data_IF_155688895275
#
_entry.id   IF_155688895275
#
_cell.length_a   1.000
_cell.length_b   1.000
_cell.length_c   1.000
_cell.angle_alpha   90.00
_cell.angle_beta   90.00
_cell.angle_gamma   90.00
#
_symmetry.space_group_name_H-M   'P 1'
#
loop_
_entity.id
_entity.type
_entity.pdbx_description
1 polymer ?
#
# COMPACT_ATOMS: atom_id res chain seq x y z
N UNK A 1 -7.92 0.38 -0.58
CA UNK A 1 -7.95 0.72 -2.09
C UNK A 1 -6.86 0.00 -2.84
N UNK A 2 -5.45 0.68 -2.59
CA UNK A 2 -4.56 -0.15 -3.85
C UNK A 2 -4.60 -1.47 -3.67
N UNK A 3 -5.04 -2.19 -2.70
CA UNK A 3 -4.69 -3.93 -3.07
C UNK A 3 -5.76 -4.28 -3.02
N UNK A 4 -7.07 -3.38 -3.69
CA UNK A 4 -8.20 -4.10 -4.06
C UNK A 4 -8.09 -3.99 -5.29
N UNK A 5 -7.57 -2.88 -5.85
CA UNK A 5 -6.70 -2.09 -7.41
C UNK A 5 -6.17 -3.20 -7.55
N UNK A 6 -5.19 -3.89 -7.23
CA UNK A 6 -4.24 -4.78 -7.41
C UNK A 6 -4.83 -6.09 -7.86
N UNK A 7 -5.66 -6.58 -7.42
CA UNK A 7 -7.04 -7.57 -7.12
C UNK A 7 -7.46 -7.43 -9.09
N UNK A 8 -8.51 -6.70 -8.73
CA UNK A 8 -8.99 -5.92 -9.97
C UNK A 8 -7.98 -6.23 -11.63
N UNK A 9 -6.97 -5.35 -11.25
CA UNK A 9 -6.15 -5.68 -12.28
C UNK A 9 -5.92 -6.36 -12.39
N UNK A 10 -5.32 -7.56 -11.80
CA UNK A 10 -4.92 -8.82 -11.88
C UNK A 10 -6.00 -9.69 -13.16
N UNK A 11 -7.38 -9.74 -12.55
CA UNK A 11 -8.76 -10.00 -13.04
C UNK A 11 -8.70 -9.85 -14.02
N UNK A 12 -8.38 -8.59 -14.42
CA UNK A 12 -8.96 -7.75 -15.67
C UNK A 12 -7.70 -8.74 -17.05
N UNK A 13 -6.82 -8.60 -16.58
CA UNK A 13 -5.78 -9.24 -17.38
C UNK A 13 -5.71 -10.59 -17.72
N UNK A 14 -6.81 -11.27 -16.70
CA UNK A 14 -6.99 -12.94 -16.93
C UNK A 14 -8.20 -13.12 -17.90
N UNK A 15 -9.18 -12.06 -17.63
CA UNK A 15 -10.20 -11.87 -18.59
C UNK A 15 -10.05 -11.39 -19.43
N UNK A 16 -9.87 -12.45 -20.42
CA UNK A 16 -9.84 -12.76 -22.28
C UNK A 16 -10.68 -11.87 -23.03
N UNK A 17 -10.37 -11.08 -23.90
CA UNK A 17 -11.13 -10.26 -24.87
C UNK A 17 -12.59 -9.28 -23.97
N UNK A 18 -11.94 -9.12 -23.04
CA UNK A 18 -12.95 -7.95 -22.23
C UNK A 18 -12.34 -6.50 -22.62
N UNK A 19 -11.09 -6.33 -22.45
CA UNK A 19 -9.77 -5.18 -22.59
C UNK A 19 -8.78 -6.27 -23.58
N UNK A 20 -8.12 -5.06 -24.38
CA UNK A 20 -7.42 -5.55 -24.90
C UNK A 20 -5.79 -5.05 -24.32
N UNK A 21 -5.90 -4.30 -23.35
CA UNK A 21 -4.83 -3.77 -22.97
C UNK A 21 -4.95 -3.24 -20.50
N UNK A 22 -4.34 -3.19 -20.30
CA UNK A 22 -4.41 -3.25 -19.01
C UNK A 22 -3.47 -2.31 -18.42
N UNK A 23 -3.19 -1.07 -17.71
CA UNK A 23 -2.38 -0.12 -17.85
C UNK A 23 -2.41 0.49 -16.45
N UNK A 24 -1.40 0.54 -15.75
CA UNK A 24 -1.34 1.16 -14.57
C UNK A 24 -0.68 1.94 -13.96
N UNK A 25 -0.71 3.18 -13.40
CA UNK A 25 0.07 4.11 -12.94
C UNK A 25 -0.14 4.21 -11.32
N UNK A 26 1.28 4.39 -10.42
CA UNK A 26 0.78 5.13 -9.13
C UNK A 26 1.26 7.00 -9.57
N UNK A 27 0.35 7.73 -8.80
CA UNK A 27 0.55 9.35 -9.06
C UNK A 27 1.04 9.48 -8.03
N UNK A 28 2.08 10.22 -8.00
CA UNK A 28 2.77 10.55 -6.37
C UNK A 28 2.53 12.19 -6.06
N UNK A 29 2.56 12.10 -4.69
CA UNK A 29 1.35 12.87 -3.86
C UNK A 29 2.01 14.19 -4.30
N UNK A 30 3.28 14.23 -4.37
CA UNK A 30 3.63 15.83 -5.29
C UNK A 30 3.24 15.75 -6.87
N UNK A 31 2.45 16.30 -7.32
CA UNK A 31 2.50 16.68 -8.45
C UNK A 31 2.97 17.03 -9.63
N UNK A 32 3.55 16.41 -10.36
CA UNK A 32 4.27 16.63 -11.65
C UNK A 32 3.51 16.20 -12.63
N UNK A 33 2.97 17.05 -13.78
CA UNK A 33 2.94 16.50 -15.39
C UNK A 33 3.95 16.05 -15.61
N UNK A 34 4.98 16.06 -15.83
CA UNK A 34 6.00 15.91 -16.88
C UNK A 34 6.63 14.66 -16.27
N UNK A 35 6.37 13.78 -15.23
CA UNK A 35 6.73 12.50 -14.13
C UNK A 35 5.62 11.74 -14.47
N UNK A 36 4.28 12.10 -14.52
CA UNK A 36 3.01 11.91 -14.65
C UNK A 36 2.85 11.07 -16.76
N UNK A 37 3.05 12.01 -17.23
CA UNK A 37 3.23 11.44 -18.57
C UNK A 37 4.66 10.91 -18.56
N UNK A 38 5.59 10.99 -18.27
CA UNK A 38 6.78 9.95 -18.47
C UNK A 38 6.30 8.46 -17.85
N UNK A 39 5.46 8.10 -16.72
CA UNK A 39 5.19 7.13 -16.00
C UNK A 39 4.30 6.16 -16.97
N UNK A 40 2.94 7.03 -17.48
CA UNK A 40 2.02 7.06 -18.36
C UNK A 40 3.18 5.88 -19.53
N UNK A 41 3.76 6.95 -20.01
CA UNK A 41 4.44 6.58 -21.62
C UNK A 41 5.15 4.73 -21.29
N UNK A 42 5.47 5.11 -20.25
CA UNK A 42 6.27 3.37 -19.85
C UNK A 42 5.09 2.47 -19.75
N UNK A 43 4.26 2.72 -19.25
CA UNK A 43 3.46 1.78 -19.71
C UNK A 43 2.66 1.65 -20.74
N UNK A 44 2.71 2.48 -21.57
CA UNK A 44 2.59 1.91 -22.93
C UNK A 44 3.14 1.78 -24.01
N UNK A 45 4.87 1.59 -23.23
CA UNK A 45 5.99 1.24 -24.20
C UNK A 45 6.03 1.85 -25.17
N UNK A 46 5.78 3.51 -24.60
CA UNK A 46 6.27 4.64 -25.61
C UNK A 46 7.26 5.64 -25.59
N UNK A 47 8.21 5.86 -26.15
CA UNK A 47 9.21 6.31 -26.30
C UNK A 47 8.70 7.76 -25.94
N UNK A 48 9.48 8.70 -25.41
CA UNK A 48 9.39 10.21 -25.07
C UNK A 48 10.65 10.68 -24.48
N UNK A 49 11.21 11.65 -25.44
CA UNK A 49 12.28 12.48 -24.91
C UNK A 49 12.22 13.04 -23.71
N UNK A 50 13.29 13.49 -22.77
CA UNK A 50 13.39 14.00 -21.58
C UNK A 50 12.98 15.64 -22.09
N UNK A 51 13.87 16.14 -23.07
CA UNK A 51 13.51 17.32 -22.83
C UNK A 51 12.40 17.76 -23.91
N UNK A 52 11.39 16.76 -24.35
CA UNK A 52 10.44 16.80 -24.96
C UNK A 52 9.15 17.99 -24.62
N UNK A 53 8.92 19.30 -24.96
CA UNK A 53 7.90 20.12 -24.14
C UNK A 53 6.73 19.20 -23.96
N UNK A 54 5.67 19.85 -22.70
CA UNK A 54 4.61 19.31 -21.98
C UNK A 54 3.43 18.58 -22.96
N UNK A 55 2.87 19.86 -23.76
CA UNK A 55 2.12 19.51 -24.71
C UNK A 55 1.87 18.85 -25.80
N UNK A 56 3.43 18.56 -26.43
CA UNK A 56 3.93 17.72 -27.34
C UNK A 56 3.62 16.09 -26.67
N UNK A 57 4.14 15.87 -25.47
CA UNK A 57 3.99 14.64 -24.77
C UNK A 57 2.76 14.15 -24.64
N UNK A 58 1.60 15.03 -24.35
CA UNK A 58 0.92 15.03 -23.85
C UNK A 58 0.14 14.43 -25.93
N UNK A 59 0.48 15.13 -26.52
CA UNK A 59 -0.18 14.68 -27.81
C UNK A 59 -0.08 13.42 -28.46
N UNK A 60 1.31 13.08 -28.00
CA UNK A 60 1.50 11.90 -28.60
C UNK A 60 1.42 10.39 -27.48
N UNK A 61 0.75 10.71 -26.56
CA UNK A 61 0.23 9.76 -24.95
C UNK A 61 -1.32 9.76 -25.80
N UNK A 62 -1.99 10.93 -25.77
CA UNK A 62 -3.34 11.21 -26.70
C UNK A 62 -3.78 10.35 -27.53
N UNK A 63 -2.76 10.20 -28.45
CA UNK A 63 -3.08 9.99 -29.93
C UNK A 63 -2.66 8.18 -29.60
N UNK A 64 -2.03 7.69 -28.55
CA UNK A 64 -2.17 6.09 -28.57
C UNK A 64 -2.93 5.89 -27.44
N UNK A 65 -4.09 6.54 -26.69
CA UNK A 65 -4.60 6.36 -26.04
C UNK A 65 -6.23 6.55 -26.60
N UNK A 66 -5.90 7.45 -27.78
CA UNK A 66 -7.79 7.25 -28.17
C UNK A 66 -7.75 6.44 -29.50
N UNK A 67 -6.82 5.41 -29.47
CA UNK A 67 -6.95 4.77 -30.76
C UNK A 67 -8.32 3.77 -30.25
N UNK A 68 -8.86 3.19 -31.16
CA UNK A 68 -9.96 2.13 -31.28
C UNK A 68 -9.61 0.62 -30.73
N UNK A 69 -9.10 0.76 -29.35
CA UNK A 69 -8.78 -0.66 -28.92
C UNK A 69 -9.14 0.05 -27.13
N UNK A 70 -10.04 -1.49 -26.65
CA UNK A 70 -10.63 -1.34 -25.37
C UNK A 70 -9.25 -1.09 -24.52
N UNK A 71 -9.02 -0.67 -23.49
CA UNK A 71 -8.07 -0.38 -22.48
C UNK A 71 -8.62 0.18 -21.52
N UNK A 72 -7.95 0.11 -20.21
CA UNK A 72 -8.42 0.39 -18.73
C UNK A 72 -6.92 1.28 -18.42
N UNK A 73 -7.26 2.51 -18.06
CA UNK A 73 -5.93 3.09 -17.41
C UNK A 73 -6.41 3.24 -15.98
N UNK A 74 -5.30 2.71 -15.23
CA UNK A 74 -5.92 2.87 -13.68
C UNK A 74 -4.73 3.68 -13.28
N UNK A 75 -4.94 4.86 -12.27
CA UNK A 75 -4.29 5.85 -11.86
C UNK A 75 -4.72 5.76 -10.29
N UNK A 76 -3.39 5.41 -9.86
CA UNK A 76 -3.45 4.36 -8.50
C UNK A 76 -3.10 6.12 -7.47
N UNK A 77 -3.41 6.04 -6.17
CA UNK A 77 -3.40 7.05 -5.27
C UNK A 77 -3.57 8.42 -5.69
N UNK A 78 -4.14 8.58 -6.29
CA UNK A 78 -4.43 10.45 -7.11
C UNK A 78 -4.86 11.38 -5.91
N UNK A 79 -4.03 12.45 -5.54
CA UNK A 79 -4.44 12.88 -4.04
C UNK A 79 -4.63 14.74 -4.90
N UNK A 80 -4.54 14.94 -5.73
CA UNK A 80 -5.21 16.17 -6.33
C UNK A 80 -5.81 16.30 -7.87
N UNK A 81 -6.71 16.85 -7.91
CA UNK A 81 -7.16 17.05 -9.22
C UNK A 81 -6.71 17.91 -10.18
N UNK A 82 -6.18 17.30 -11.60
CA UNK A 82 -5.66 17.47 -12.48
C UNK A 82 -6.14 17.34 -13.73
N UNK A 83 -6.09 17.91 -14.86
CA UNK A 83 -6.77 18.37 -15.98
C UNK A 83 -6.44 16.98 -16.76
N UNK A 84 -6.94 16.29 -17.23
CA UNK A 84 -6.65 14.82 -17.96
C UNK A 84 -5.92 15.13 -19.67
N UNK A 85 -6.99 16.65 -20.60
CA UNK A 85 -6.80 16.79 -21.47
C UNK A 85 -4.78 17.09 -21.88
N UNK A 86 -4.49 18.17 -20.33
CA UNK A 86 -3.16 18.42 -20.19
C UNK A 86 -1.60 17.46 -20.32
N UNK A 87 -2.40 16.08 -19.47
CA UNK A 87 -1.58 14.77 -19.17
C UNK A 87 -1.41 14.27 -20.68
N UNK A 88 -2.56 14.33 -21.36
CA UNK A 88 -3.19 13.78 -22.57
C UNK A 88 -3.86 12.20 -22.65
N UNK A 89 -4.37 12.35 -21.93
CA UNK A 89 -5.39 11.25 -21.46
C UNK A 89 -6.58 11.59 -21.97
N UNK A 90 -7.11 10.86 -23.20
CA UNK A 90 -8.32 11.09 -23.76
C UNK A 90 -9.76 11.04 -23.01
N UNK A 91 -10.86 12.10 -22.90
CA UNK A 91 -11.92 11.63 -21.70
C UNK A 91 -12.57 10.47 -22.22
N UNK A 92 -12.82 9.65 -21.20
CA UNK A 92 -13.31 8.10 -21.10
C UNK A 92 -14.73 8.05 -22.19
N UNK A 93 -14.79 7.42 -23.52
CA UNK A 93 -15.85 7.21 -24.50
C UNK A 93 -16.58 6.09 -24.68
N UNK A 94 -17.50 5.69 -25.38
CA UNK A 94 -17.86 4.54 -25.85
C UNK A 94 -16.88 4.06 -27.17
N UNK A 95 -16.76 4.89 -27.66
CA UNK A 95 -16.60 5.38 -29.04
C UNK A 95 -14.71 4.79 -28.89
N UNK A 96 -14.17 5.43 -27.87
CA UNK A 96 -12.75 5.14 -27.95
C UNK A 96 -12.48 4.00 -27.16
N UNK A 97 -13.56 3.11 -26.45
CA UNK A 97 -13.26 2.43 -26.27
C UNK A 97 -12.38 2.13 -24.39
N UNK A 98 -11.85 3.77 -24.18
CA UNK A 98 -10.59 3.84 -23.05
C UNK A 98 -11.56 4.10 -21.66
N UNK A 99 -11.59 2.95 -20.74
CA UNK A 99 -11.43 3.46 -19.29
C UNK A 99 -10.80 3.55 -18.49
N UNK A 100 -11.35 4.79 -17.91
CA UNK A 100 -10.23 5.23 -16.92
C UNK A 100 -10.67 5.07 -15.46
N UNK A 101 -10.13 4.46 -14.80
CA UNK A 101 -10.61 3.96 -13.26
C UNK A 101 -9.12 4.63 -12.15
N UNK A 102 -9.76 5.11 -11.34
CA UNK A 102 -8.26 5.92 -10.05
C UNK A 102 -9.29 5.90 -8.92
N UNK A 103 -7.85 5.69 -8.12
CA UNK A 103 -8.04 5.12 -6.68
C UNK A 103 -7.64 6.70 -6.10
N UNK A 104 -8.53 7.58 -5.03
CA UNK A 104 -8.07 8.14 -4.21
C UNK A 104 -8.50 8.31 -2.64
N UNK A 105 -8.45 9.59 -1.81
CA UNK A 105 -8.56 9.43 -0.41
C UNK A 105 -9.76 10.42 -0.55
N UNK A 106 -9.87 11.29 -1.31
CA UNK A 106 -10.73 12.52 -1.64
C UNK A 106 -11.88 12.28 -2.07
N UNK A 107 -13.26 12.22 -1.66
CA UNK A 107 -14.55 12.43 -2.78
C UNK A 107 -14.71 13.95 -3.78
N UNK A 108 -14.19 14.51 -3.03
CA UNK A 108 -13.79 16.19 -4.20
C UNK A 108 -12.93 16.17 -5.14
N UNK A 109 -11.91 15.26 -5.40
CA UNK A 109 -10.74 14.67 -6.39
C UNK A 109 -11.96 14.08 -7.10
N UNK A 110 -12.49 12.93 -6.82
CA UNK A 110 -13.19 12.46 -7.45
C UNK A 110 -14.32 12.66 -8.40
N UNK A 111 -14.86 13.99 -7.55
CA UNK A 111 -15.98 14.52 -8.52
C UNK A 111 -15.21 15.47 -9.49
N UNK A 112 -14.16 16.15 -8.97
CA UNK A 112 -13.76 16.93 -10.02
C UNK A 112 -12.84 16.66 -11.26
N UNK A 113 -12.12 14.97 -11.11
CA UNK A 113 -12.10 14.49 -11.88
C UNK A 113 -13.27 13.67 -12.99
N UNK A 114 -14.63 14.21 -12.85
CA UNK A 114 -15.75 13.86 -13.15
C UNK A 114 -15.83 12.30 -13.36
N UNK A 115 -15.49 11.34 -12.36
CA UNK A 115 -15.27 10.23 -11.97
C UNK A 115 -16.57 9.59 -11.40
N UNK A 116 -17.30 8.66 -11.28
CA UNK A 116 -18.39 7.98 -10.53
C UNK A 116 -17.71 7.49 -9.35
N UNK A 117 -18.16 8.11 -8.35
CA UNK A 117 -17.68 7.25 -6.82
C UNK A 117 -18.08 5.86 -6.86
N UNK A 118 -17.03 4.96 -6.28
CA UNK A 118 -17.15 4.15 -5.63
C UNK A 118 -16.61 3.90 -4.06
N UNK A 119 -17.60 4.02 -2.88
CA UNK A 119 -17.16 3.89 -1.90
C UNK A 119 -16.21 2.52 -1.41
N UNK A 120 -15.43 2.36 -0.54
CA UNK A 120 -14.69 1.26 -0.35
C UNK A 120 -14.58 1.18 0.72
N UNK A 121 -15.52 0.47 1.64
CA UNK A 121 -15.51 0.19 2.77
C UNK A 121 -15.06 -0.59 3.87
N UNK A 122 -15.13 -0.14 5.16
CA UNK A 122 -14.26 -0.58 6.15
C UNK A 122 -14.53 -2.40 5.86
N UNK A 123 -13.95 -3.19 6.62
CA UNK A 123 -14.53 -4.70 6.76
C UNK A 123 -15.56 -4.34 8.42
N UNK A 124 -16.73 -5.76 8.17
CA UNK A 124 -17.38 -5.73 9.21
C UNK A 124 -16.65 -6.21 10.20
N UNK A 125 -17.27 -6.32 11.30
CA UNK A 125 -16.60 -7.06 12.63
C UNK A 125 -16.72 -8.32 12.39
N UNK A 126 -17.34 -8.98 11.53
CA UNK A 126 -16.86 -10.40 11.93
C UNK A 126 -15.69 -10.59 10.58
N UNK A 127 -15.55 -9.87 9.45
CA UNK A 127 -14.97 -10.02 8.84
C UNK A 127 -12.58 -9.50 9.42
N UNK A 128 -13.49 -8.69 9.99
CA UNK A 128 -12.26 -8.14 11.00
C UNK A 128 -11.61 -9.46 11.64
N UNK A 129 -12.09 -9.54 12.50
CA UNK A 129 -11.76 -11.10 13.10
C UNK A 129 -11.31 -12.49 12.24
N UNK A 130 -11.81 -12.81 11.30
CA UNK A 130 -11.42 -13.81 10.83
C UNK A 130 -10.18 -13.42 10.06
N UNK A 131 -10.28 -12.24 9.33
CA UNK A 131 -8.21 -11.67 9.09
C UNK A 131 -7.54 -11.43 10.13
N UNK A 132 -8.05 -10.80 11.30
CA UNK A 132 -7.12 -11.14 12.03
C UNK A 132 -6.43 -12.20 12.65
N UNK A 133 -7.57 -13.62 13.00
CA UNK A 133 -7.02 -14.36 13.23
C UNK A 133 -6.37 -15.28 12.25
N UNK A 134 -6.53 -15.33 10.69
CA UNK A 134 -5.63 -15.72 10.06
C UNK A 134 -4.40 -15.50 9.83
N UNK A 135 -4.26 -14.08 10.33
CA UNK A 135 -2.84 -13.46 10.01
C UNK A 135 -1.81 -13.89 11.35
N UNK A 136 -2.59 -13.88 12.57
CA UNK A 136 -1.88 -13.48 13.60
C UNK A 136 -1.60 -15.15 13.86
N UNK A 137 -2.47 -16.10 13.68
CA UNK A 137 -2.35 -17.46 14.44
C UNK A 137 -2.29 -18.50 13.60
N UNK A 138 -2.53 -18.21 11.61
CA UNK A 138 -2.98 -19.19 10.57
C UNK A 138 -3.64 -19.94 10.63
N UNK A 139 -4.19 -20.68 9.59
CA UNK A 139 -4.85 -21.46 9.19
C UNK A 139 -4.97 -22.89 10.26
N UNK A 140 -3.76 -23.57 10.53
CA UNK A 140 -4.11 -24.35 11.15
C UNK A 140 -3.90 -25.13 12.82
N UNK A 141 -3.91 -23.35 13.47
CA UNK A 141 -3.77 -23.74 14.93
C UNK A 141 -5.05 -23.06 15.69
N UNK A 142 -5.28 -24.49 16.46
CA UNK A 142 -6.66 -23.67 17.37
C UNK A 142 -6.43 -23.13 18.49
N UNK A 143 -6.93 -22.07 18.91
CA UNK A 143 -6.59 -21.60 20.17
C UNK A 143 -7.81 -21.97 21.00
N UNK A 144 -7.43 -21.48 22.24
CA UNK A 144 -8.86 -21.75 23.31
C UNK A 144 -9.15 -20.73 23.48
N UNK A 145 -10.74 -21.57 23.88
CA UNK A 145 -11.51 -19.99 23.73
C UNK A 145 -11.68 -18.87 24.55
N UNK A 146 -10.51 -18.94 25.67
CA UNK A 146 -10.05 -17.69 26.02
C UNK A 146 -9.08 -16.71 25.03
N UNK A 147 -8.68 -17.08 24.85
CA UNK A 147 -7.46 -16.92 23.78
C UNK A 147 -7.86 -16.35 22.60
N UNK A 148 -8.73 -16.55 22.03
CA UNK A 148 -10.02 -16.11 21.24
C UNK A 148 -10.75 -15.16 21.69
N UNK A 149 -11.46 -15.15 22.34
CA UNK A 149 -11.86 -13.75 23.00
C UNK A 149 -10.93 -13.05 22.79
N UNK A 150 -10.06 -12.93 23.59
CA UNK A 150 -8.90 -11.79 23.70
C UNK A 150 -8.64 -11.35 22.41
N UNK A 151 -8.16 -12.25 21.50
CA UNK A 151 -7.79 -12.14 20.36
C UNK A 151 -8.88 -11.27 19.12
N UNK A 152 -10.41 -11.57 19.55
CA UNK A 152 -11.14 -11.17 18.99
C UNK A 152 -11.42 -9.38 19.67
N UNK A 153 -11.22 -8.92 21.15
CA UNK A 153 -11.13 -8.23 21.32
C UNK A 153 -10.03 -7.18 20.57
N UNK A 154 -9.30 -7.82 20.53
CA UNK A 154 -8.23 -6.74 19.63
C UNK A 154 -8.24 -6.53 18.28
N UNK A 155 -8.66 -7.54 17.61
CA UNK A 155 -9.32 -7.58 16.32
C UNK A 155 -10.21 -6.30 16.03
N UNK A 156 -11.43 -6.27 16.93
CA UNK A 156 -12.28 -5.28 17.13
C UNK A 156 -11.86 -3.69 16.68
N UNK A 157 -10.78 -3.50 18.40
CA UNK A 157 -9.90 -2.35 18.32
C UNK A 157 -9.34 -1.91 16.94
N UNK A 158 -9.33 -2.76 15.97
CA UNK A 158 -8.57 -2.15 14.26
C UNK A 158 -10.10 -1.84 13.95
N UNK A 159 -11.17 -1.37 14.28
CA UNK A 159 -12.04 -0.56 13.67
C UNK A 159 -12.28 -1.17 11.99
N UNK A 160 -12.15 -2.33 11.84
CA UNK A 160 -12.57 -2.86 10.63
C UNK A 160 -11.18 -2.17 9.47
N UNK A 161 -9.77 -1.34 9.76
CA UNK A 161 -8.92 -0.81 8.91
C UNK A 161 -8.32 -2.40 8.33
N UNK A 162 -7.97 -2.61 7.41
CA UNK A 162 -7.44 -3.49 7.37
C UNK A 162 -5.66 -2.92 7.41
N UNK A 163 -5.18 -2.89 7.41
CA UNK A 163 -3.75 -2.44 7.74
C UNK A 163 -3.68 -2.12 9.12
N UNK A 164 -4.14 -1.52 10.26
CA UNK A 164 -4.14 -2.20 11.45
C UNK A 164 -4.62 -3.51 12.16
N UNK A 165 -5.47 -4.04 11.18
CA UNK A 165 -5.46 -5.60 11.40
C UNK A 165 -4.80 -6.26 10.93
N UNK A 166 -3.76 -6.27 9.75
CA UNK A 166 -2.60 -7.31 9.47
C UNK A 166 -1.42 -6.73 10.29
N UNK A 167 -1.32 -5.53 10.20
CA UNK A 167 -0.11 -4.82 11.72
C UNK A 167 -0.37 -5.68 12.57
N UNK A 168 -1.19 -5.12 13.66
CA UNK A 168 -1.76 -5.94 14.79
C UNK A 168 -1.81 -7.21 15.47
N UNK A 169 -2.36 -8.03 14.08
CA UNK A 169 -1.99 -9.30 13.79
C UNK A 169 -0.55 -9.73 13.94
N UNK A 170 -0.01 -9.02 13.24
CA UNK A 170 1.97 -9.75 12.97
C UNK A 170 2.73 -9.87 14.20
N UNK A 171 2.15 -8.04 15.11
CA UNK A 171 2.81 -8.37 16.67
C UNK A 171 2.64 -9.48 17.21
N UNK A 172 1.23 -10.25 17.35
CA UNK A 172 0.24 -10.79 17.62
C UNK A 172 0.78 -12.57 17.38
N UNK A 173 2.04 -12.52 16.42
CA UNK A 173 2.14 -13.92 16.22
C UNK A 173 3.34 -14.45 16.97
N UNK A 174 3.80 -13.98 17.61
CA UNK A 174 5.05 -14.45 18.65
C UNK A 174 4.23 -14.95 20.13
N UNK A 175 2.94 -14.12 20.40
CA UNK A 175 2.28 -15.18 21.63
C UNK A 175 1.73 -16.15 21.63
N UNK A 176 2.15 -17.07 22.71
CA UNK A 176 2.06 -18.51 23.08
C UNK A 176 1.38 -18.82 23.90
N UNK A 177 1.22 -17.82 24.86
CA UNK A 177 0.29 -17.87 26.44
C UNK A 177 -0.62 -16.82 26.95
N UNK A 178 -1.91 -17.54 27.55
CA UNK A 178 -2.99 -16.26 27.89
C UNK A 178 -2.75 -15.12 28.00
N UNK A 179 -1.27 -15.47 28.93
CA UNK A 179 -1.17 -14.21 29.70
C UNK A 179 -0.47 -13.09 28.65
N UNK A 180 0.14 -13.31 27.49
CA UNK A 180 0.94 -12.56 26.63
C UNK A 180 -0.23 -11.92 25.65
N UNK A 181 -1.05 -12.56 25.98
CA UNK A 181 -2.28 -12.59 25.03
C UNK A 181 -3.31 -11.08 25.48
N UNK A 182 -3.26 -11.40 27.13
CA UNK A 182 -4.06 -10.33 27.77
C UNK A 182 -3.07 -8.81 28.28
N UNK A 183 -2.16 -9.57 28.06
CA UNK A 183 -1.07 -7.93 28.36
C UNK A 183 -0.75 -7.05 26.92
N UNK A 184 -0.42 -8.05 25.81
CA UNK A 184 -1.12 -6.90 24.94
C UNK A 184 -2.15 -6.25 24.49
N UNK A 185 -3.35 -7.10 24.94
CA UNK A 185 -5.01 -6.42 24.74
C UNK A 185 -4.52 -4.93 25.79
N UNK A 186 -4.50 -5.13 26.91
CA UNK A 186 -4.32 -4.00 28.19
C UNK A 186 -3.31 -3.11 27.65
N UNK A 187 -2.14 -3.37 27.20
CA UNK A 187 -0.97 -2.54 26.53
C UNK A 187 -1.97 -1.50 25.36
N UNK A 188 -2.58 -2.10 24.43
CA UNK A 188 -3.33 -1.78 23.06
C UNK A 188 -4.57 -0.71 23.65
N UNK A 189 -5.19 -1.26 25.06
CA UNK A 189 -6.40 -0.39 25.19
C UNK A 189 -6.05 0.99 25.90
N UNK A 190 -4.57 0.63 26.54
CA UNK A 190 -4.38 1.78 27.74
C UNK A 190 -3.71 2.79 26.68
N UNK A 191 -3.12 2.31 25.94
CA UNK A 191 -2.21 3.66 24.60
C UNK A 191 -3.76 4.45 24.18
N UNK A 192 -4.91 4.11 24.09
CA UNK A 192 -6.01 4.66 23.66
C UNK A 192 -6.71 5.10 24.18
N UNK A 193 -6.71 5.08 25.53
CA UNK A 193 -7.44 5.67 26.26
C UNK A 193 -7.80 7.04 26.49
N UNK A 194 -7.35 8.21 26.16
CA UNK A 194 -7.07 9.33 25.94
C UNK A 194 -7.28 10.09 24.71
N UNK A 195 -7.40 9.40 22.99
CA UNK A 195 -7.68 9.86 22.28
C UNK A 195 -8.92 9.69 21.69
N UNK A 196 -9.22 10.92 21.16
CA UNK A 196 -10.74 11.25 20.69
C UNK A 196 -10.93 11.36 19.07
N UNK A 197 -9.65 11.42 18.60
CA UNK A 197 -9.27 11.44 16.92
C UNK A 197 -9.20 9.82 16.71
N UNK A 198 -9.58 9.71 15.27
CA UNK A 198 -9.55 8.59 14.84
C UNK A 198 -7.77 8.40 14.11
N UNK A 199 -7.36 9.69 13.28
CA UNK A 199 -5.87 9.62 12.76
C UNK A 199 -5.15 8.97 14.00
N UNK A 200 -5.19 9.63 14.96
CA UNK A 200 -4.13 9.69 16.45
C UNK A 200 -4.42 7.88 17.13
N UNK A 201 -5.60 7.27 17.08
CA UNK A 201 -6.08 5.98 17.50
C UNK A 201 -5.06 4.98 16.20
N UNK A 202 -5.15 5.30 14.77
CA UNK A 202 -4.50 4.39 13.74
C UNK A 202 -3.46 4.56 14.02
N UNK A 203 -2.48 5.67 14.42
CA UNK A 203 -1.04 5.80 14.70
C UNK A 203 -0.62 5.03 15.90
N UNK A 204 -1.36 5.24 16.80
CA UNK A 204 -0.68 4.32 18.07
C UNK A 204 -1.21 2.99 17.70
N UNK A 205 -1.99 2.54 17.05
CA UNK A 205 -1.82 0.99 16.63
C UNK A 205 -0.62 0.36 16.04
N UNK A 206 -0.18 1.63 14.91
CA UNK A 206 1.06 1.27 14.24
C UNK A 206 2.55 1.21 15.21
N UNK A 207 2.23 2.13 16.30
CA UNK A 207 3.45 2.31 17.27
C UNK A 207 3.22 1.59 17.80
N UNK A 208 1.73 0.61 18.24
CA UNK A 208 2.05 -0.67 19.45
C UNK A 208 2.93 -1.73 18.66
N UNK A 209 2.77 -1.74 17.22
CA UNK A 209 3.41 -2.89 16.37
C UNK A 209 4.89 -2.67 16.59
N UNK A 210 4.99 -1.01 16.31
CA UNK A 210 6.74 -0.84 16.33
C UNK A 210 7.17 -1.38 17.20
N UNK A 211 6.82 -0.99 18.45
CA UNK A 211 7.11 -1.14 19.84
C UNK A 211 7.73 -2.81 19.86
N UNK A 212 6.63 -3.48 19.11
CA UNK A 212 7.00 -4.58 19.58
C UNK A 212 8.13 -5.96 18.26
N UNK A 213 8.60 -5.21 17.42
CA UNK A 213 9.63 -5.79 16.30
C UNK A 213 10.45 -5.58 17.66
N UNK A 214 11.03 -6.01 18.80
CA UNK A 214 12.13 -6.94 19.51
C UNK A 214 12.90 -6.50 20.20
N UNK A 215 13.57 -6.00 19.01
CA UNK A 215 14.98 -5.11 19.50
C UNK A 215 15.32 -3.95 19.08
N UNK A 216 16.35 -3.13 19.54
CA UNK A 216 16.40 -1.92 18.59
C UNK A 216 16.97 -1.50 17.32
N UNK A 217 17.49 -2.84 16.90
CA UNK A 217 18.34 -2.99 15.82
C UNK A 217 16.94 -3.12 14.59
N UNK A 218 16.09 -4.00 14.71
CA UNK A 218 15.07 -4.46 14.22
C UNK A 218 14.30 -2.59 13.63
N UNK A 219 13.54 -1.92 14.93
CA UNK A 219 13.19 -0.42 15.07
C UNK A 219 14.18 0.40 14.33
N UNK A 220 15.43 0.41 14.46
CA UNK A 220 16.39 1.48 13.73
C UNK A 220 16.40 0.91 12.33
N UNK A 221 16.85 -0.24 11.64
CA UNK A 221 16.46 -0.66 10.53
C UNK A 221 14.57 -0.21 9.84
N UNK A 222 13.75 -0.50 10.41
CA UNK A 222 12.68 -0.28 9.97
C UNK A 222 12.40 1.38 9.52
N UNK A 223 12.84 1.99 10.80
CA UNK A 223 12.76 3.42 10.62
C UNK A 223 13.63 4.23 9.51
N UNK A 224 14.68 3.27 9.22
CA UNK A 224 15.86 3.81 8.21
C UNK A 224 14.84 3.94 7.00
N UNK A 225 14.20 2.66 6.65
CA UNK A 225 13.09 3.00 5.56
C UNK A 225 12.67 4.42 5.12
N UNK A 226 12.14 5.20 6.19
CA UNK A 226 11.65 6.24 5.57
C UNK A 226 12.78 7.75 5.06
N UNK A 227 13.47 7.13 5.27
CA UNK A 227 14.48 8.14 4.66
C UNK A 227 14.28 8.25 3.05
N UNK A 228 13.87 6.94 2.52
CA UNK A 228 13.42 7.11 1.22
C UNK A 228 12.30 7.69 0.87
N UNK A 229 12.03 8.43 -0.55
CA UNK A 229 11.23 9.27 -1.11
C UNK A 229 9.80 8.38 -0.97
N UNK A 230 8.77 8.87 -0.94
CA UNK A 230 7.84 8.23 -0.84
C UNK A 230 7.57 7.88 -2.51
N UNK A 231 6.54 6.28 -2.19
CA UNK A 231 6.69 5.55 -3.59
C UNK A 231 7.90 4.77 -3.92
N UNK A 232 9.23 5.09 -3.85
CA UNK A 232 10.19 4.39 -4.13
C UNK A 232 10.76 3.07 -4.08
N UNK A 233 11.03 2.54 -5.13
CA UNK A 233 11.10 1.00 -4.76
C UNK A 233 12.33 0.84 -4.13
N UNK A 234 12.64 0.13 -2.89
CA UNK A 234 13.34 -0.13 -2.07
C UNK A 234 13.99 -1.38 -2.78
N UNK A 235 15.62 -1.12 -3.56
CA UNK A 235 15.99 -2.70 -3.82
C UNK A 235 16.48 -3.10 -1.86
N UNK A 236 16.17 -4.70 -1.90
CA UNK A 236 16.55 -5.34 -1.12
C UNK A 236 18.16 -5.35 -0.93
N UNK A 237 19.04 -5.76 -1.92
CA UNK A 237 20.47 -5.65 -1.25
C UNK A 237 20.86 -4.01 -1.22
N UNK A 238 20.41 -2.91 -1.65
CA UNK A 238 21.20 -1.64 -1.71
C UNK A 238 20.15 -1.13 -0.11
N UNK A 239 19.39 -1.43 0.45
CA UNK A 239 18.60 -1.39 1.39
C UNK A 239 19.11 -2.30 2.62
N UNK A 240 20.24 -3.15 2.34
CA UNK A 240 20.77 -3.83 3.09
C UNK A 240 22.33 -2.98 3.23
N UNK A 241 23.10 -3.01 2.05
CA UNK A 241 24.16 -2.00 2.23
C UNK A 241 24.24 -0.58 2.68
N UNK A 242 23.32 -0.27 2.54
CA UNK A 242 23.06 1.24 3.79
C UNK A 242 22.78 1.01 5.13
N UNK A 243 21.74 -0.29 5.89
CA UNK A 243 22.53 -0.70 7.02
C UNK A 243 23.82 -1.38 7.90
N UNK A 244 24.60 -1.94 6.75
CA UNK A 244 26.08 -2.07 7.24
C UNK A 244 26.84 -0.82 7.36
N UNK A 245 26.58 0.36 5.88
CA UNK A 245 27.47 1.77 6.08
C UNK A 245 26.81 2.70 7.30
N UNK A 246 25.39 2.58 7.71
CA UNK A 246 25.10 3.37 9.16
C UNK A 246 25.73 2.43 10.39
N UNK A 247 26.12 1.29 10.30
CA UNK A 247 26.61 0.71 11.34
C UNK A 247 25.41 -0.06 11.87
N UNK A 248 24.15 -0.34 11.54
CA UNK A 248 22.72 -0.68 12.16
C UNK A 248 22.95 -2.42 12.33
N UNK A 249 23.76 -2.82 11.49
CA UNK A 249 24.07 -4.54 11.28
C UNK A 249 25.68 -4.28 10.92
N UNK A 250 26.05 -4.34 12.54
CA UNK A 250 27.32 -4.18 13.12
C UNK A 250 27.66 -5.82 13.50
N UNK A 251 29.20 -5.38 13.98
CA UNK A 251 29.04 -6.82 15.31
C UNK A 251 29.31 -8.25 14.31
N UNK A 252 29.20 -8.73 13.08
CA UNK A 252 29.70 -9.20 12.43
C UNK A 252 30.77 -9.62 11.59
N UNK A 253 31.32 -11.00 11.92
CA UNK A 253 32.47 -11.25 11.09
C UNK A 253 32.94 -11.40 9.49
N UNK A 254 32.21 -11.50 8.86
CA UNK A 254 32.39 -10.94 7.35
C UNK A 254 31.09 -9.98 6.61
N UNK A 255 31.50 -9.51 5.83
CA UNK A 255 30.38 -8.87 4.86
C UNK A 255 29.30 -9.29 4.67
N UNK A 256 29.48 -10.99 4.12
CA UNK A 256 28.72 -12.11 3.92
C UNK A 256 27.61 -11.89 4.98
N UNK A 257 28.31 -12.36 6.49
CA UNK A 257 27.67 -12.64 7.67
C UNK A 257 26.49 -11.29 7.76
N UNK A 258 26.93 -9.94 7.75
CA UNK A 258 26.25 -8.53 7.27
C UNK A 258 25.00 -8.54 6.52
N UNK A 259 25.21 -9.07 5.61
CA UNK A 259 24.11 -9.62 4.43
C UNK A 259 23.04 -10.84 4.93
N UNK A 260 23.76 -11.68 5.49
CA UNK A 260 22.79 -12.77 5.84
C UNK A 260 21.94 -12.43 6.74
N UNK A 261 22.43 -11.55 8.04
CA UNK A 261 21.50 -11.04 8.81
C UNK A 261 20.59 -9.69 8.17
N UNK A 262 20.77 -9.13 7.40
CA UNK A 262 20.09 -8.46 6.50
C UNK A 262 18.46 -8.68 6.08
N UNK A 263 19.32 -10.00 5.47
CA UNK A 263 18.32 -10.73 5.05
C UNK A 263 16.81 -11.82 5.78
N UNK A 264 18.02 -11.32 6.79
CA UNK A 264 16.78 -12.18 8.20
C UNK A 264 16.21 -11.14 8.59
N UNK A 265 16.95 -10.22 8.48
CA UNK A 265 16.06 -8.71 9.49
C UNK A 265 14.62 -8.34 8.42
N UNK A 266 14.74 -8.46 6.68
CA UNK A 266 13.83 -8.79 5.86
C UNK A 266 12.40 -10.00 6.01
N UNK A 267 13.05 -11.00 6.73
CA UNK A 267 11.93 -12.52 6.55
C UNK A 267 11.47 -12.50 7.53
#
# INVERSE_FOLDING_TARGET
KTTIMKYIHNQLLEEKGKFDNVYWVTVSKAFDITKLQSDIAKALDLPLKEDEEVTKRAAKLHAVLNRPKRHVLILDDVWEPFDLDSVGIPKPMRSNGCKLVLTTRSLEVCRRMGCTPVKVDLFTEEEAVTLFLTKAVGHDTVLTPEVEEIATKIAKECAGLPLAIATLAGSCRALKGIREWRNALDELTSSMKDLSDDANKIFEKLKFSYSRLGNKVLQDCFLYCSLYPEDHFIRVYELIEHWIAEELIADMNSVEAQFDKGHAILG
#
